data_IF_400886744453
#
_entry.id   IF_400886744453
#
_cell.length_a   1.000
_cell.length_b   1.000
_cell.length_c   1.000
_cell.angle_alpha   90.00
_cell.angle_beta   90.00
_cell.angle_gamma   90.00
#
_symmetry.space_group_name_H-M   'P 1'
#
loop_
_entity.id
_entity.type
_entity.pdbx_description
1 polymer ?
#
# COMPACT_ATOMS: atom_id res chain seq x y z
N UNK A 1 91.69 8.67 -31.80
CA UNK A 1 92.50 9.82 -29.97
C UNK A 1 91.51 9.55 -29.69
N UNK A 2 92.19 9.04 -28.16
CA UNK A 2 91.48 9.17 -26.49
C UNK A 2 90.85 10.00 -26.06
N UNK A 3 89.63 10.04 -25.59
CA UNK A 3 89.48 10.68 -24.19
C UNK A 3 87.55 10.36 -23.98
N UNK A 4 87.02 9.55 -23.24
CA UNK A 4 87.34 9.72 -21.69
C UNK A 4 86.25 10.94 -21.37
N UNK A 5 84.87 10.23 -20.78
CA UNK A 5 83.63 10.56 -20.40
C UNK A 5 82.93 9.75 -19.42
N UNK A 6 82.71 10.02 -18.25
CA UNK A 6 81.39 9.09 -17.57
C UNK A 6 80.02 8.97 -18.15
N UNK A 7 79.75 8.13 -17.52
CA UNK A 7 78.01 7.36 -18.27
C UNK A 7 77.28 8.80 -17.51
N UNK A 8 75.85 9.02 -18.69
CA UNK A 8 75.10 9.83 -18.14
C UNK A 8 73.64 8.97 -17.24
N UNK A 9 73.51 9.81 -16.35
CA UNK A 9 72.10 9.54 -15.33
C UNK A 9 71.05 8.80 -15.78
N UNK A 10 70.70 7.85 -15.22
CA UNK A 10 69.18 7.65 -15.36
C UNK A 10 67.87 8.26 -15.43
N UNK A 11 67.04 8.06 -16.40
CA UNK A 11 65.93 8.23 -16.39
C UNK A 11 64.73 7.56 -14.71
N UNK A 12 64.24 8.73 -14.03
CA UNK A 12 63.48 8.30 -13.18
C UNK A 12 62.69 7.13 -13.49
N UNK A 13 61.88 6.74 -12.53
CA UNK A 13 60.79 5.59 -12.34
C UNK A 13 59.29 6.28 -12.78
N UNK A 14 59.04 5.61 -13.27
CA UNK A 14 57.42 5.86 -13.72
C UNK A 14 56.55 5.03 -12.83
N UNK A 15 55.79 5.29 -11.99
CA UNK A 15 55.08 4.53 -11.40
C UNK A 15 53.81 4.45 -11.77
N UNK A 16 53.62 3.07 -12.11
CA UNK A 16 52.31 2.48 -12.16
C UNK A 16 51.45 3.01 -11.47
N UNK A 17 50.27 3.23 -12.42
CA UNK A 17 48.80 3.77 -11.65
C UNK A 17 48.29 2.30 -10.67
N UNK A 18 47.80 2.31 -9.38
CA UNK A 18 47.22 1.23 -8.81
C UNK A 18 45.49 1.41 -9.44
N UNK A 19 45.07 0.62 -10.38
CA UNK A 19 43.74 -0.12 -10.81
C UNK A 19 43.09 0.05 -9.82
N UNK A 20 41.96 1.02 -9.60
CA UNK A 20 40.88 0.43 -7.84
C UNK A 20 39.77 -0.01 -8.34
N UNK A 21 39.91 -1.24 -7.44
CA UNK A 21 39.18 -2.50 -6.79
C UNK A 21 37.83 -1.89 -6.21
N UNK A 22 36.90 -2.13 -6.81
CA UNK A 22 35.31 -1.53 -6.36
C UNK A 22 35.41 -1.56 -5.04
N UNK A 23 34.91 -0.64 -3.86
CA UNK A 23 34.55 -0.85 -2.26
C UNK A 23 33.53 -2.56 -1.83
N UNK A 24 34.59 -3.06 -1.22
CA UNK A 24 33.92 -4.38 -0.64
C UNK A 24 32.56 -4.18 0.11
N UNK A 25 31.58 -4.80 -0.24
CA UNK A 25 30.58 -4.67 0.61
C UNK A 25 30.49 -4.54 1.88
N UNK A 26 30.25 -3.46 2.32
CA UNK A 26 30.58 -3.75 4.25
C UNK A 26 29.58 -4.85 5.08
N UNK A 27 30.11 -5.47 6.18
CA UNK A 27 29.25 -6.61 6.65
C UNK A 27 27.88 -6.04 6.74
N UNK A 28 27.08 -6.56 6.50
CA UNK A 28 25.72 -6.84 7.14
C UNK A 28 25.40 -6.96 8.54
N UNK A 29 25.09 -5.71 9.18
CA UNK A 29 24.98 -5.90 10.64
C UNK A 29 23.78 -7.35 11.15
N UNK A 30 24.16 -7.94 11.79
CA UNK A 30 23.87 -8.82 12.65
C UNK A 30 22.00 -8.18 13.49
N UNK A 31 20.87 -8.51 13.43
CA UNK A 31 19.69 -8.30 14.05
C UNK A 31 19.73 -8.20 15.67
N UNK A 32 21.05 -8.55 16.20
CA UNK A 32 21.45 -8.53 17.48
C UNK A 32 22.05 -6.83 17.91
N UNK A 33 22.81 -6.68 16.78
CA UNK A 33 23.57 -5.71 16.34
C UNK A 33 22.83 -4.65 16.48
N UNK A 34 21.87 -4.22 15.49
CA UNK A 34 20.66 -3.66 15.32
C UNK A 34 19.71 -3.02 16.17
N UNK A 35 19.56 -4.34 17.11
CA UNK A 35 18.63 -4.13 18.59
C UNK A 35 19.19 -3.59 19.50
N UNK A 36 20.81 -3.33 19.67
CA UNK A 36 22.14 -2.55 20.86
C UNK A 36 21.96 -1.67 20.23
N UNK A 37 22.43 -0.88 18.87
CA UNK A 37 22.46 0.34 18.07
C UNK A 37 21.48 1.06 18.24
N UNK A 38 20.13 0.59 18.15
CA UNK A 38 18.62 1.21 18.61
C UNK A 38 18.33 1.13 19.82
N UNK A 39 19.17 0.57 21.06
CA UNK A 39 19.13 1.08 22.14
C UNK A 39 20.01 2.07 22.39
N UNK A 40 21.13 1.89 22.11
CA UNK A 40 22.42 2.97 22.63
C UNK A 40 21.49 4.48 21.78
N UNK A 41 20.72 4.82 21.05
CA UNK A 41 19.98 5.38 19.94
C UNK A 41 19.32 5.92 20.78
N UNK A 42 18.75 5.01 21.71
CA UNK A 42 17.57 5.81 22.43
C UNK A 42 17.91 5.84 23.85
N UNK A 43 18.96 5.51 24.40
CA UNK A 43 19.96 6.02 25.62
C UNK A 43 20.58 8.10 25.25
N UNK A 44 20.98 7.80 23.84
CA UNK A 44 21.47 8.86 23.75
C UNK A 44 20.45 10.13 23.41
N UNK A 45 19.09 9.66 22.94
CA UNK A 45 18.09 10.38 22.53
C UNK A 45 17.40 10.56 23.94
N UNK A 46 17.46 10.34 24.99
CA UNK A 46 17.19 10.42 26.53
C UNK A 46 17.80 11.35 27.16
N UNK A 47 18.99 11.66 26.38
CA UNK A 47 20.09 12.94 26.65
C UNK A 47 19.79 14.59 26.44
N UNK A 48 19.64 14.25 25.18
CA UNK A 48 18.81 15.54 24.38
C UNK A 48 17.26 15.75 25.10
N UNK A 49 16.82 16.34 25.89
CA UNK A 49 16.12 17.18 26.72
C UNK A 49 14.95 17.79 25.77
N UNK A 50 15.07 18.26 24.35
CA UNK A 50 14.08 18.83 23.40
C UNK A 50 13.61 17.63 22.90
N UNK A 51 14.21 16.77 22.60
CA UNK A 51 14.30 15.82 21.30
C UNK A 51 13.35 14.56 22.65
N UNK A 52 13.22 14.55 23.87
CA UNK A 52 12.42 13.95 24.61
C UNK A 52 11.33 14.85 24.81
N UNK A 53 11.69 16.02 24.93
CA UNK A 53 9.98 16.93 25.26
C UNK A 53 8.88 16.41 24.23
N UNK A 54 9.79 16.89 22.72
CA UNK A 54 8.70 16.47 21.21
C UNK A 54 8.49 15.47 21.20
N UNK A 55 8.93 13.73 21.56
CA UNK A 55 8.56 12.37 21.69
C UNK A 55 6.87 12.35 22.70
N UNK A 56 7.75 13.38 23.86
CA UNK A 56 5.68 13.01 24.87
C UNK A 56 4.84 13.85 23.92
N UNK A 57 5.48 15.10 23.60
CA UNK A 57 4.35 15.65 22.67
C UNK A 57 3.47 14.91 21.79
N UNK A 58 4.42 14.11 21.47
CA UNK A 58 3.64 13.59 20.39
C UNK A 58 2.93 12.38 20.60
N UNK A 59 3.50 12.04 21.74
CA UNK A 59 2.50 10.49 22.80
C UNK A 59 1.38 11.06 22.87
N UNK A 60 1.61 12.53 23.78
CA UNK A 60 0.52 13.03 23.86
C UNK A 60 -0.59 13.80 22.90
N UNK A 61 -0.13 13.69 21.72
CA UNK A 61 -1.00 14.19 20.45
C UNK A 61 -2.20 13.04 20.29
N UNK A 62 -0.96 11.83 19.69
CA UNK A 62 -1.79 10.59 19.75
C UNK A 62 -2.43 10.16 20.33
N UNK A 63 -2.52 9.92 21.53
CA UNK A 63 -3.85 9.94 22.70
C UNK A 63 -4.91 10.83 22.68
N UNK A 64 -4.81 12.24 22.14
CA UNK A 64 -6.00 13.19 22.33
C UNK A 64 -6.73 12.37 20.91
N UNK A 65 -5.62 12.00 19.96
CA UNK A 65 -6.68 12.00 18.50
C UNK A 65 -6.70 10.04 18.75
N UNK A 66 -6.86 9.48 19.83
CA UNK A 66 -7.12 8.33 19.36
C UNK A 66 -8.46 8.27 20.30
N UNK A 67 -8.29 9.27 21.43
CA UNK A 67 -9.74 9.24 22.31
C UNK A 67 -10.58 9.81 21.65
N UNK A 68 -10.29 11.05 20.87
CA UNK A 68 -11.26 11.01 19.51
C UNK A 68 -11.97 10.23 18.35
N UNK A 69 -10.87 9.47 18.07
CA UNK A 69 -11.30 8.35 16.85
C UNK A 69 -12.23 7.31 17.84
N UNK A 70 -12.03 6.37 18.85
CA UNK A 70 -12.41 5.94 19.82
C UNK A 70 -13.86 6.56 19.80
N UNK A 71 -14.08 7.87 20.33
CA UNK A 71 -15.22 8.42 20.97
C UNK A 71 -16.30 8.47 19.28
N UNK A 72 -15.72 8.67 18.16
CA UNK A 72 -16.46 8.48 16.98
C UNK A 72 -16.66 7.02 16.61
N UNK A 73 -16.05 6.26 16.88
CA UNK A 73 -16.08 4.85 16.17
C UNK A 73 -17.01 4.16 16.83
N UNK A 74 -17.02 3.79 18.19
CA UNK A 74 -18.01 3.79 19.54
C UNK A 74 -19.71 4.38 19.01
N UNK A 75 -19.07 5.84 19.01
CA UNK A 75 -21.07 6.50 18.62
C UNK A 75 -21.31 5.80 16.90
N UNK A 76 -20.51 5.25 16.18
CA UNK A 76 -21.08 5.45 15.23
C UNK A 76 -21.32 3.84 14.78
N UNK A 77 -20.97 2.91 15.83
CA UNK A 77 -21.10 1.77 16.42
C UNK A 77 -22.39 1.19 17.07
N UNK A 78 -22.91 2.29 17.88
CA UNK A 78 -23.81 2.58 18.40
C UNK A 78 -25.11 2.52 17.62
N UNK A 79 -24.72 4.18 16.63
CA UNK A 79 -25.92 3.93 15.87
C UNK A 79 -26.24 3.14 14.74
N UNK A 80 -25.24 2.39 14.34
CA UNK A 80 -25.91 1.11 13.41
C UNK A 80 -25.57 -0.36 14.24
N UNK A 81 -25.81 -0.57 15.26
CA UNK A 81 -25.93 -1.76 16.14
C UNK A 81 -24.88 -2.75 15.40
N UNK A 82 -23.67 -2.56 15.49
CA UNK A 82 -22.72 -3.13 14.57
C UNK A 82 -21.89 -3.57 16.29
N UNK A 83 -21.94 -5.39 16.50
CA UNK A 83 -20.75 -5.65 17.40
C UNK A 83 -19.38 -4.64 17.03
N UNK A 84 -18.70 -4.86 18.41
CA UNK A 84 -17.42 -4.24 18.25
C UNK A 84 -16.60 -4.22 17.27
N UNK A 85 -16.38 -4.04 16.31
CA UNK A 85 -15.33 -4.39 14.67
C UNK A 85 -13.92 -3.63 14.69
N UNK A 86 -14.29 -2.28 15.24
CA UNK A 86 -12.70 -1.28 15.62
C UNK A 86 -12.17 -1.28 16.70
N UNK A 87 -11.13 -2.11 17.01
CA UNK A 87 -10.26 -2.04 17.81
C UNK A 87 -9.27 -0.91 17.61
N UNK A 88 -8.68 0.53 18.36
CA UNK A 88 -8.04 1.12 18.12
C UNK A 88 -6.29 1.12 18.57
N UNK A 89 -6.17 -0.42 18.91
CA UNK A 89 -4.93 -0.67 19.50
C UNK A 89 -3.95 -0.14 20.19
N UNK A 90 -3.00 -0.03 19.71
CA UNK A 90 -1.71 0.99 20.39
C UNK A 90 -1.92 2.42 20.36
N UNK A 91 -2.95 2.76 19.72
CA UNK A 91 -3.34 4.10 19.36
C UNK A 91 -3.91 4.80 20.90
N UNK A 92 -5.12 3.97 21.58
CA UNK A 92 -5.50 4.38 22.70
C UNK A 92 -4.78 3.65 23.65
N UNK A 93 -3.46 3.15 23.85
CA UNK A 93 -2.81 2.86 24.99
C UNK A 93 -2.72 1.97 25.59
N UNK A 94 -3.41 0.88 24.81
CA UNK A 94 -3.58 -0.76 25.24
C UNK A 94 -3.01 -1.38 25.18
N UNK A 95 -1.35 -1.18 24.46
CA UNK A 95 -0.84 -1.67 24.06
C UNK A 95 1.11 -0.70 23.82
N UNK A 96 1.79 -0.28 25.20
CA UNK A 96 2.99 0.35 25.67
C UNK A 96 3.81 -0.16 23.90
N UNK A 97 4.31 1.36 23.55
CA UNK A 97 5.26 1.13 22.17
C UNK A 97 6.68 1.09 23.26
N UNK A 98 7.53 -0.11 22.73
CA UNK A 98 9.09 0.12 22.54
C UNK A 98 10.00 0.62 22.56
N UNK A 99 9.59 0.76 21.29
CA UNK A 99 10.83 1.82 20.45
C UNK A 99 10.11 2.37 19.06
N UNK A 100 11.24 3.21 18.79
CA UNK A 100 10.49 4.00 17.72
C UNK A 100 9.95 3.22 16.26
N UNK A 101 11.41 2.24 16.02
CA UNK A 101 10.72 1.21 15.06
C UNK A 101 9.81 0.69 14.98
N UNK A 102 9.34 0.26 16.36
CA UNK A 102 7.63 -0.60 16.68
C UNK A 102 6.70 0.63 16.22
N UNK A 103 6.52 1.91 16.79
CA UNK A 103 6.21 2.50 16.24
C UNK A 103 5.80 2.81 15.03
N UNK A 104 7.14 3.41 14.11
CA UNK A 104 6.72 3.66 12.55
C UNK A 104 5.81 2.24 11.56
N UNK A 105 6.11 0.99 12.29
CA UNK A 105 5.64 -0.38 11.85
C UNK A 105 4.27 -0.22 11.95
N UNK A 106 3.90 -0.16 13.19
CA UNK A 106 2.22 -0.02 13.70
C UNK A 106 1.76 1.25 13.10
N UNK A 107 2.20 2.48 12.91
CA UNK A 107 1.94 3.35 11.89
C UNK A 107 1.34 3.00 11.01
N UNK A 108 2.52 2.24 9.88
CA UNK A 108 2.22 2.18 8.67
C UNK A 108 0.85 1.08 8.53
N UNK A 109 0.95 0.16 9.52
CA UNK A 109 -0.67 -0.58 9.57
C UNK A 109 -1.84 -0.17 9.44
N UNK A 110 -1.78 1.29 10.23
CA UNK A 110 -2.96 2.28 10.79
C UNK A 110 -3.29 2.54 9.10
N UNK A 111 -2.22 3.56 8.66
CA UNK A 111 -2.23 4.30 7.24
C UNK A 111 -2.75 3.53 6.24
N UNK A 112 -2.30 1.88 5.98
CA UNK A 112 -2.94 0.58 5.43
C UNK A 112 -3.61 0.54 5.50
N UNK A 113 -4.56 0.50 6.82
CA UNK A 113 -6.04 -0.43 6.81
C UNK A 113 -7.30 1.40 6.76
N UNK A 114 -6.58 2.65 7.04
CA UNK A 114 -7.33 3.45 7.10
C UNK A 114 -7.33 4.08 5.41
N UNK A 115 -6.39 3.59 4.31
CA UNK A 115 -6.69 3.86 3.38
C UNK A 115 -7.64 3.12 2.50
N UNK A 116 -7.53 1.61 2.96
CA UNK A 116 -9.03 0.87 2.54
C UNK A 116 -10.38 1.15 3.23
N UNK A 117 -10.29 1.88 4.06
CA UNK A 117 -11.72 1.84 4.95
C UNK A 117 -12.02 3.45 4.17
N UNK A 118 -11.03 4.71 3.66
CA UNK A 118 -11.26 5.44 3.16
C UNK A 118 -11.72 5.08 1.64
N UNK A 119 -11.32 4.12 0.68
CA UNK A 119 -11.88 3.71 -0.34
C UNK A 119 -13.37 3.31 -0.51
N UNK A 120 -13.54 2.71 0.75
CA UNK A 120 -14.59 1.75 1.09
C UNK A 120 -15.72 2.86 1.63
N UNK A 121 -15.43 4.27 2.48
CA UNK A 121 -16.19 5.11 2.30
C UNK A 121 -16.72 6.10 1.29
N UNK A 122 -15.43 6.05 0.14
CA UNK A 122 -16.16 6.97 -0.86
C UNK A 122 -16.77 5.76 -1.90
N UNK A 123 -17.65 4.19 -1.28
CA UNK A 123 -17.72 3.33 -2.53
C UNK A 123 -19.01 3.74 -3.12
N UNK A 124 -18.95 4.09 -4.25
CA UNK A 124 -20.98 4.59 -4.22
C UNK A 124 -21.08 2.79 -5.18
N UNK A 125 -22.77 2.97 -4.93
CA UNK A 125 -23.38 1.59 -5.57
C UNK A 125 -22.72 1.49 -7.04
N UNK A 126 -23.05 0.16 -7.68
CA UNK A 126 -22.25 0.05 -8.71
C UNK A 126 -23.46 1.08 -9.90
N UNK A 127 -23.06 2.19 -10.56
CA UNK A 127 -23.64 3.33 -11.83
C UNK A 127 -24.57 2.17 -12.92
N UNK A 128 -25.70 2.06 -13.15
CA UNK A 128 -26.22 1.94 -14.75
C UNK A 128 -25.89 2.30 -15.34
N UNK A 129 -25.60 1.76 -17.32
CA UNK A 129 -25.24 2.64 -17.77
C UNK A 129 -26.25 2.34 -19.41
N UNK A 130 -26.61 1.78 -19.46
CA UNK A 130 -27.70 1.19 -20.38
C UNK A 130 -28.63 2.51 -20.10
N UNK A 131 -28.74 3.77 -21.15
CA UNK A 131 -29.78 4.17 -21.35
C UNK A 131 -30.98 3.89 -21.33
N UNK A 132 -32.07 5.02 -20.74
CA UNK A 132 -33.30 4.79 -21.27
C UNK A 132 -33.67 5.72 -23.06
N UNK A 133 -34.07 4.30 -23.80
CA UNK A 133 -35.08 4.75 -24.54
C UNK A 133 -36.28 4.71 -25.00
N UNK A 134 -36.77 6.44 -25.30
CA UNK A 134 -37.96 6.69 -24.76
C UNK A 134 -38.59 6.38 -23.48
N UNK A 135 -37.63 6.47 -22.27
CA UNK A 135 -37.86 6.58 -20.98
C UNK A 135 -38.45 4.89 -20.32
N UNK A 136 -37.66 3.86 -21.44
CA UNK A 136 -37.90 2.72 -20.82
C UNK A 136 -36.69 2.38 -21.04
N UNK A 137 -36.25 1.43 -20.25
CA UNK A 137 -34.44 0.47 -20.13
C UNK A 137 -34.58 0.08 -21.91
N UNK A 138 -33.41 0.42 -22.53
CA UNK A 138 -33.18 -0.31 -24.03
C UNK A 138 -31.89 -1.38 -23.54
N UNK A 139 -32.28 -2.27 -23.51
CA UNK A 139 -31.02 -3.32 -23.55
C UNK A 139 -30.72 -3.64 -22.14
N UNK A 140 -29.46 -4.85 -21.73
CA UNK A 140 -29.17 -5.67 -20.53
C UNK A 140 -29.37 -4.58 -19.67
N UNK A 141 -29.25 -4.67 -18.46
CA UNK A 141 -28.82 -3.99 -17.04
C UNK A 141 -27.03 -4.34 -16.95
N UNK A 142 -26.68 -3.27 -17.26
CA UNK A 142 -25.09 -3.18 -17.43
C UNK A 142 -24.98 -2.44 -16.43
N UNK A 143 -24.01 -2.28 -15.51
CA UNK A 143 -23.46 -1.57 -14.41
C UNK A 143 -21.91 -1.19 -14.24
N UNK A 144 -21.50 -0.51 -13.87
CA UNK A 144 -19.82 0.12 -13.43
C UNK A 144 -19.91 -0.04 -12.52
N UNK A 145 -19.00 0.15 -11.86
CA UNK A 145 -18.75 -0.15 -10.11
C UNK A 145 -17.01 -0.15 -10.46
N UNK A 146 -16.76 0.33 -8.96
CA UNK A 146 -14.98 0.24 -8.96
C UNK A 146 -14.84 -1.34 -7.73
N UNK A 147 -13.56 -1.71 -7.38
CA UNK A 147 -13.29 -2.59 -6.57
C UNK A 147 -13.84 -2.77 -5.11
N UNK A 148 -14.58 -1.94 -3.94
CA UNK A 148 -15.45 -2.06 -3.48
C UNK A 148 -16.44 -2.21 -4.12
N UNK A 149 -17.60 -2.00 -4.70
CA UNK A 149 -18.58 -2.62 -5.18
C UNK A 149 -18.59 -4.01 -5.51
N UNK A 150 -17.34 -4.52 -6.59
CA UNK A 150 -17.32 -5.67 -6.62
C UNK A 150 -17.96 -6.88 -5.84
N UNK A 151 -16.68 -6.43 -4.28
CA UNK A 151 -16.74 -6.82 -3.52
C UNK A 151 -18.18 -6.80 -2.42
N UNK A 152 -19.02 -5.89 -2.81
CA UNK A 152 -20.03 -5.92 -1.98
C UNK A 152 -21.39 -6.57 -2.30
N UNK A 153 -21.11 -8.29 -2.44
CA UNK A 153 -22.04 -9.37 -2.59
C UNK A 153 -23.15 -8.94 -2.81
N UNK A 154 -23.49 -8.89 -1.41
CA UNK A 154 -25.04 -8.13 -0.96
C UNK A 154 -25.75 -6.93 -2.11
N UNK A 155 -24.92 -6.35 -2.36
CA UNK A 155 -25.31 -5.20 -3.01
C UNK A 155 -25.46 -5.58 -4.28
N UNK A 156 -24.26 -6.22 -5.18
CA UNK A 156 -24.95 -6.93 -6.47
C UNK A 156 -26.20 -7.74 -6.31
N UNK A 157 -26.22 -8.71 -5.72
CA UNK A 157 -27.24 -9.59 -5.44
C UNK A 157 -28.90 -8.82 -5.02
N UNK A 158 -29.08 -7.74 -4.41
CA UNK A 158 -30.32 -6.68 -4.21
C UNK A 158 -30.16 -6.25 -5.90
N UNK A 159 -28.99 -5.52 -6.44
CA UNK A 159 -29.49 -5.28 -7.94
C UNK A 159 -29.59 -6.50 -8.93
N UNK A 160 -30.18 -7.72 -8.50
CA UNK A 160 -29.48 -8.60 -9.39
C UNK A 160 -28.36 -9.18 -10.66
N UNK A 161 -27.45 -8.48 -10.13
CA UNK A 161 -26.42 -8.58 -10.97
C UNK A 161 -25.99 -10.23 -10.90
N UNK A 162 -26.03 -10.88 -12.07
CA UNK A 162 -25.45 -11.79 -11.79
C UNK A 162 -24.09 -12.55 -12.29
N UNK A 163 -23.53 -11.50 -13.15
CA UNK A 163 -22.08 -11.90 -13.85
C UNK A 163 -21.40 -10.70 -13.51
N UNK A 164 -20.10 -10.78 -13.10
CA UNK A 164 -18.69 -9.75 -13.44
C UNK A 164 -17.76 -10.18 -14.17
N UNK A 165 -17.48 -8.61 -14.70
CA UNK A 165 -16.35 -8.39 -15.45
C UNK A 165 -15.25 -7.78 -14.49
N UNK A 166 -14.24 -8.63 -14.22
CA UNK A 166 -13.35 -7.77 -14.05
C UNK A 166 -12.07 -7.26 -14.32
N UNK A 167 -11.92 -6.32 -14.88
CA UNK A 167 -11.34 -6.15 -15.47
C UNK A 167 -9.70 -5.08 -15.11
N UNK A 168 -9.75 -5.33 -13.56
CA UNK A 168 -8.22 -4.97 -13.20
C UNK A 168 -7.68 -5.84 -12.43
N UNK A 169 -6.09 -6.01 -12.83
CA UNK A 169 -5.35 -6.84 -12.21
C UNK A 169 -5.15 -7.10 -10.71
N UNK A 170 -4.94 -5.73 -10.12
CA UNK A 170 -4.99 -5.89 -8.64
C UNK A 170 -6.36 -6.67 -7.81
N UNK A 171 -7.71 -6.07 -8.20
CA UNK A 171 -8.65 -6.80 -8.08
C UNK A 171 -8.70 -8.37 -8.24
N UNK A 172 -8.95 -9.25 -7.02
CA UNK A 172 -9.11 -10.57 -6.78
C UNK A 172 -10.30 -10.71 -7.52
N UNK A 173 -10.95 -12.13 -8.34
CA UNK A 173 -12.39 -12.07 -8.65
C UNK A 173 -13.00 -12.32 -7.34
N UNK A 174 -14.57 -12.28 -7.16
CA UNK A 174 -15.19 -13.17 -6.22
C UNK A 174 -15.12 -14.54 -5.92
N UNK A 175 -14.83 -15.69 -4.93
CA UNK A 175 -14.99 -16.56 -4.54
C UNK A 175 -16.01 -17.18 -5.27
N UNK A 176 -15.93 -18.66 -5.94
CA UNK A 176 -16.97 -19.75 -6.58
C UNK A 176 -18.03 -19.71 -5.96
N UNK A 177 -18.06 -19.87 -4.73
CA UNK A 177 -19.08 -19.67 -3.44
C UNK A 177 -20.07 -18.36 -3.17
N UNK A 178 -19.76 -17.59 -4.22
CA UNK A 178 -20.60 -15.79 -4.39
C UNK A 178 -21.62 -16.14 -5.00
N UNK A 179 -21.57 -17.23 -5.79
CA UNK A 179 -22.45 -17.44 -6.89
C UNK A 179 -22.75 -16.50 -8.34
N UNK A 180 -21.85 -16.28 -8.38
CA UNK A 180 -21.60 -15.26 -9.65
C UNK A 180 -20.85 -15.73 -11.20
N UNK A 181 -21.12 -15.51 -12.29
CA UNK A 181 -20.30 -15.93 -12.71
C UNK A 181 -18.95 -14.37 -13.50
N UNK A 182 -18.02 -15.28 -13.49
CA UNK A 182 -16.65 -14.18 -13.31
C UNK A 182 -15.61 -14.25 -14.71
N UNK A 183 -16.03 -13.37 -15.76
CA UNK A 183 -14.93 -13.14 -16.78
C UNK A 183 -13.81 -12.64 -16.11
N UNK A 184 -12.51 -12.91 -15.83
CA UNK A 184 -11.11 -12.16 -15.43
C UNK A 184 -10.53 -11.67 -16.73
N UNK A 185 -10.25 -10.16 -16.66
CA UNK A 185 -9.29 -9.53 -17.68
C UNK A 185 -8.38 -9.05 -17.17
N UNK A 186 -7.33 -9.55 -16.81
CA UNK A 186 -6.38 -8.72 -15.61
C UNK A 186 -5.65 -7.42 -16.21
N UNK A 187 -5.85 -6.82 -16.26
CA UNK A 187 -5.80 -5.51 -17.18
C UNK A 187 -5.06 -4.51 -16.29
N UNK A 188 -3.66 -3.64 -16.22
CA UNK A 188 -2.72 -2.65 -15.99
C UNK A 188 -3.47 -1.31 -16.02
N UNK A 189 -3.69 -0.68 -15.30
CA UNK A 189 -4.47 0.80 -15.61
C UNK A 189 -2.82 1.39 -16.04
N UNK A 190 -2.47 1.50 -17.10
CA UNK A 190 -1.51 2.09 -17.84
C UNK A 190 -1.98 2.48 -19.13
N UNK A 191 -1.12 3.38 -19.85
CA UNK A 191 -1.41 3.90 -21.35
C UNK A 191 -0.87 2.59 -22.68
N UNK A 192 0.28 2.09 -21.59
CA UNK A 192 0.83 1.13 -22.37
C UNK A 192 0.00 -0.66 -22.58
N UNK A 193 -1.19 -0.38 -21.94
CA UNK A 193 -1.85 -1.69 -22.17
C UNK A 193 -2.59 -1.93 -22.92
N UNK A 194 -2.65 -2.67 -23.98
CA UNK A 194 -3.29 -3.36 -25.03
C UNK A 194 -4.57 -3.76 -24.93
N UNK A 195 -5.46 -3.16 -24.14
CA UNK A 195 -7.32 -3.31 -24.02
C UNK A 195 -7.98 -3.69 -24.92
N UNK A 196 -7.43 -3.85 -26.31
CA UNK A 196 -8.21 -3.46 -27.76
C UNK A 196 -8.32 -5.33 -27.74
N UNK A 197 -7.22 -6.24 -27.34
CA UNK A 197 -7.40 -7.70 -27.62
C UNK A 197 -8.08 -8.28 -26.66
N UNK A 198 -8.91 -7.92 -26.04
CA UNK A 198 -10.07 -8.29 -25.19
C UNK A 198 -11.71 -7.81 -25.35
N UNK A 199 -11.63 -6.92 -25.95
CA UNK A 199 -13.34 -6.21 -26.36
C UNK A 199 -14.17 -7.71 -27.00
N UNK A 200 -13.64 -8.50 -28.09
CA UNK A 200 -14.66 -9.18 -28.34
C UNK A 200 -14.83 -10.16 -27.31
N UNK A 201 -14.20 -10.67 -26.79
CA UNK A 201 -14.29 -11.87 -25.31
C UNK A 201 -15.12 -11.09 -24.41
N UNK A 202 -15.19 -9.66 -23.84
CA UNK A 202 -15.62 -8.85 -22.88
C UNK A 202 -17.15 -8.75 -23.92
N UNK A 203 -17.36 -8.56 -24.92
CA UNK A 203 -18.59 -8.32 -25.58
C UNK A 203 -19.19 -9.74 -25.82
N UNK A 204 -18.54 -11.06 -25.95
CA UNK A 204 -19.49 -11.73 -25.95
C UNK A 204 -19.77 -12.14 -24.70
N UNK A 205 -18.80 -11.89 -22.98
CA UNK A 205 -19.69 -12.16 -22.25
C UNK A 205 -20.81 -11.28 -21.88
N UNK A 206 -20.84 -10.14 -21.96
CA UNK A 206 -21.84 -9.24 -21.73
C UNK A 206 -23.37 -9.52 -22.54
N UNK A 207 -23.25 -9.82 -23.71
CA UNK A 207 -24.27 -10.57 -24.65
C UNK A 207 -24.38 -12.14 -24.37
N UNK A 208 -23.95 -12.52 -23.87
CA UNK A 208 -24.57 -14.21 -22.99
C UNK A 208 -25.77 -13.47 -21.92
N UNK A 209 -25.66 -12.99 -21.45
CA UNK A 209 -26.86 -12.41 -20.42
C UNK A 209 -27.66 -11.55 -20.63
N UNK A 210 -27.57 -11.03 -22.04
CA UNK A 210 -28.62 -10.31 -22.53
C UNK A 210 -29.76 -11.11 -22.86
#
# INVERSE_FOLDING_TARGET
WRGGGAPPPRPGGARACPQSAPPAAGPRASPLSLTMALRAVGAEAKKDGALSARVEGWRGKFRQHAARLKAAADEWQARHGVARVLTMGFLCGTAPIVDLYELKVRLDHVLRRMRVLQEAATAAAPARVCALEDGRPAGPALFLGGAVAADSHHVLRHLGITHILNAAEEVAPPPASAGFAVLRVALRDSDDEDIAAHFEAAADFIDKVA
#
